data_IF_277606570611
#
_entry.id   IF_277606570611
#
_cell.length_a   1.000
_cell.length_b   1.000
_cell.length_c   1.000
_cell.angle_alpha   90.00
_cell.angle_beta   90.00
_cell.angle_gamma   90.00
#
_symmetry.space_group_name_H-M   'P 1'
#
loop_
_entity.id
_entity.type
_entity.pdbx_description
1 polymer ?
#
# COMPACT_ATOMS: atom_id res chain seq x y z
N UNK A 1 14.28 -14.57 18.93
CA UNK A 1 14.93 -13.11 19.52
C UNK A 1 15.14 -12.19 17.91
N UNK A 2 15.71 -12.72 17.09
CA UNK A 2 15.73 -11.54 16.27
C UNK A 2 14.53 -11.15 14.71
N UNK A 3 13.49 -12.14 14.64
CA UNK A 3 12.22 -11.70 14.33
C UNK A 3 11.77 -10.51 14.63
N UNK A 4 11.62 -9.88 15.90
CA UNK A 4 11.30 -8.90 16.55
C UNK A 4 11.74 -7.31 16.07
N UNK A 5 13.32 -7.50 15.95
CA UNK A 5 14.14 -6.49 15.02
C UNK A 5 13.60 -6.10 13.79
N UNK A 6 13.26 -7.29 12.65
CA UNK A 6 12.89 -6.92 11.48
C UNK A 6 11.73 -6.72 11.15
N UNK A 7 10.67 -6.91 12.27
CA UNK A 7 9.13 -6.93 12.27
C UNK A 7 9.20 -5.29 12.22
N UNK A 8 10.29 -5.03 12.83
CA UNK A 8 9.80 -3.02 12.92
C UNK A 8 9.82 -2.22 11.42
N UNK A 9 11.04 -2.71 10.86
CA UNK A 9 11.39 -2.72 9.37
C UNK A 9 10.58 -3.05 8.36
N UNK A 10 9.12 -4.30 8.35
CA UNK A 10 8.81 -4.35 7.65
C UNK A 10 7.88 -3.22 7.32
N UNK A 11 7.61 -3.37 5.91
CA UNK A 11 6.70 -2.05 5.67
C UNK A 11 4.96 -2.91 5.88
N UNK A 12 4.50 -3.26 6.47
CA UNK A 12 3.22 -3.46 6.42
C UNK A 12 2.32 -2.25 6.10
N UNK A 13 1.69 -3.05 5.01
CA UNK A 13 0.86 -2.87 3.54
C UNK A 13 -0.39 -3.38 3.62
N UNK A 14 -0.88 -2.41 3.61
CA UNK A 14 -2.69 -2.62 2.87
C UNK A 14 -3.40 -2.22 1.59
N UNK A 15 -3.16 -2.96 0.62
CA UNK A 15 -4.01 -2.33 -0.25
C UNK A 15 -5.34 -2.46 -0.78
N UNK A 16 -6.29 -1.42 -1.11
CA UNK A 16 -7.55 -1.70 -1.28
C UNK A 16 -7.57 -1.55 -2.73
N UNK A 17 -8.08 -2.53 -3.59
CA UNK A 17 -8.22 -2.47 -4.92
C UNK A 17 -9.62 -2.32 -5.55
N UNK A 18 -9.94 -0.84 -5.36
CA UNK A 18 -11.23 -0.67 -5.63
C UNK A 18 -11.26 -0.44 -7.55
N UNK A 19 -12.80 -0.35 -8.04
CA UNK A 19 -12.77 -0.35 -9.37
C UNK A 19 -12.62 1.13 -9.62
N UNK A 20 -12.66 2.17 -9.18
CA UNK A 20 -12.65 3.68 -9.32
C UNK A 20 -10.72 4.30 -8.32
N UNK A 21 -10.63 3.62 -7.45
CA UNK A 21 -9.50 4.43 -6.29
C UNK A 21 -8.86 2.87 -6.25
N UNK A 22 -7.69 2.95 -6.29
CA UNK A 22 -6.27 2.22 -5.27
C UNK A 22 -6.06 3.10 -4.21
N UNK A 23 -6.40 2.88 -2.84
CA UNK A 23 -5.57 3.24 -1.53
C UNK A 23 -4.47 2.03 -1.02
N UNK A 24 -3.53 2.92 -0.74
CA UNK A 24 -2.63 2.43 0.02
C UNK A 24 -2.43 2.23 1.31
N UNK A 25 -2.24 1.86 2.23
CA UNK A 25 -2.05 2.00 3.36
C UNK A 25 -0.75 1.35 4.48
N UNK A 26 0.15 2.08 4.71
CA UNK A 26 1.15 1.80 5.46
C UNK A 26 0.96 1.99 7.27
N UNK A 27 0.86 0.83 7.64
CA UNK A 27 0.99 0.42 9.14
C UNK A 27 1.89 1.88 10.15
N UNK A 28 1.52 2.35 11.05
CA UNK A 28 1.79 3.85 11.58
C UNK A 28 1.70 5.09 10.93
N UNK A 29 1.50 4.92 9.30
CA UNK A 29 1.51 6.14 8.00
C UNK A 29 0.23 6.06 8.16
N UNK A 30 -0.82 5.76 8.13
CA UNK A 30 -1.85 5.75 7.25
C UNK A 30 -2.21 5.46 5.92
N UNK A 31 -3.05 6.48 5.23
CA UNK A 31 -3.15 5.81 3.90
C UNK A 31 -2.06 7.17 3.39
N UNK A 32 -1.26 6.41 2.37
CA UNK A 32 0.21 7.09 1.96
C UNK A 32 -0.66 7.04 0.21
N UNK A 33 -1.29 6.17 -0.17
CA UNK A 33 -1.42 6.73 -1.46
C UNK A 33 -3.00 6.68 -1.62
N UNK A 34 -3.99 7.68 -2.95
CA UNK A 34 -5.29 7.43 -3.16
C UNK A 34 -5.52 7.99 -4.70
N UNK A 35 -5.45 7.21 -5.49
CA UNK A 35 -5.00 7.45 -7.20
C UNK A 35 -6.13 6.32 -7.70
N UNK A 36 -6.41 7.28 -8.52
CA UNK A 36 -7.29 6.30 -9.42
C UNK A 36 -7.10 4.80 -10.29
N UNK A 37 -8.16 4.02 -10.06
CA UNK A 37 -7.56 2.39 -10.59
C UNK A 37 -7.36 2.44 -12.49
N UNK A 38 -6.91 3.76 -12.76
CA UNK A 38 -6.69 3.51 -14.23
C UNK A 38 -5.16 3.12 -14.30
N UNK A 39 -5.25 2.83 -15.54
CA UNK A 39 -3.52 2.53 -16.95
C UNK A 39 -3.79 3.40 -17.92
N UNK A 40 -3.06 4.03 -18.81
CA UNK A 40 -2.85 4.19 -20.14
C UNK A 40 -2.19 3.40 -20.68
N UNK A 41 -3.06 2.91 -22.18
CA UNK A 41 -2.54 1.66 -22.85
C UNK A 41 -2.16 2.38 -24.42
N UNK A 42 -1.08 2.44 -25.26
CA UNK A 42 -0.76 2.82 -26.51
C UNK A 42 -1.11 0.99 -27.13
N UNK A 43 -1.63 1.64 -28.03
CA UNK A 43 -1.98 0.86 -29.06
C UNK A 43 -1.37 0.57 -30.03
#
# INVERSE_FOLDING_TARGET
MFNRFFGQFSHDIGIDLGTANTLVYVRGRGIVINEPSVVAINR
#
